data_IF_172767236245
#
_entry.id   IF_172767236245
#
_cell.length_a   1.000
_cell.length_b   1.000
_cell.length_c   1.000
_cell.angle_alpha   90.00
_cell.angle_beta   90.00
_cell.angle_gamma   90.00
#
_symmetry.space_group_name_H-M   'P 1'
#
loop_
_entity.id
_entity.type
_entity.pdbx_description
1 polymer ?
#
# COMPACT_ATOMS: atom_id res chain seq x y z
N UNK A 1 5.09 53.77 -23.96
CA UNK A 1 4.81 52.19 -24.62
C UNK A 1 6.07 51.49 -24.24
N UNK A 2 6.86 51.45 -24.46
CA UNK A 2 8.00 50.71 -24.38
C UNK A 2 8.17 49.63 -22.89
N UNK A 3 7.56 50.39 -21.63
CA UNK A 3 7.84 49.65 -20.41
C UNK A 3 6.13 48.47 -19.84
N UNK A 4 5.17 49.24 -20.47
CA UNK A 4 4.19 48.36 -21.05
C UNK A 4 4.28 47.42 -21.37
N UNK A 5 4.84 46.69 -22.35
CA UNK A 5 4.99 45.86 -23.06
C UNK A 5 6.06 44.72 -22.24
N UNK A 6 6.77 45.24 -21.66
CA UNK A 6 7.76 44.70 -20.78
C UNK A 6 6.79 43.92 -19.64
N UNK A 7 6.26 44.73 -19.42
CA UNK A 7 5.18 44.36 -17.70
C UNK A 7 4.37 43.24 -18.43
N UNK A 8 3.95 43.46 -19.51
CA UNK A 8 2.82 42.27 -19.83
C UNK A 8 3.39 41.10 -20.26
N UNK A 9 4.94 41.18 -20.71
CA UNK A 9 6.16 40.13 -21.27
C UNK A 9 6.01 39.33 -19.66
N UNK A 10 6.39 40.03 -19.31
CA UNK A 10 7.12 39.67 -17.34
C UNK A 10 6.04 38.52 -16.37
N UNK A 11 4.75 38.75 -16.77
CA UNK A 11 3.44 38.51 -16.21
C UNK A 11 3.36 37.11 -17.18
N UNK A 12 3.45 37.05 -18.23
CA UNK A 12 3.06 36.15 -18.73
C UNK A 12 4.28 34.66 -18.89
N UNK A 13 5.47 34.72 -18.91
CA UNK A 13 6.21 34.65 -18.23
C UNK A 13 6.33 33.62 -17.39
N UNK A 14 6.37 34.68 -15.75
CA UNK A 14 5.97 34.19 -14.53
C UNK A 14 4.65 33.05 -14.68
N UNK A 15 3.33 33.63 -15.00
CA UNK A 15 2.18 32.68 -15.17
C UNK A 15 2.92 30.90 -15.86
N UNK A 16 3.59 31.14 -16.88
CA UNK A 16 4.15 29.54 -17.62
C UNK A 16 5.04 29.11 -16.52
N UNK A 17 5.91 29.71 -16.12
CA UNK A 17 6.63 28.68 -15.09
C UNK A 17 6.25 28.90 -13.75
N UNK A 18 5.11 29.46 -13.33
CA UNK A 18 4.65 28.87 -12.38
C UNK A 18 3.54 27.37 -12.75
N UNK A 19 2.87 27.59 -13.87
CA UNK A 19 1.74 26.07 -14.13
C UNK A 19 3.13 24.95 -14.40
N UNK A 20 4.38 25.15 -14.97
CA UNK A 20 5.45 24.27 -15.04
C UNK A 20 5.60 23.53 -13.55
N UNK A 21 5.94 24.50 -12.76
CA UNK A 21 6.28 24.16 -11.45
C UNK A 21 5.03 22.92 -10.87
N UNK A 22 4.11 23.85 -10.50
CA UNK A 22 3.01 22.88 -10.50
C UNK A 22 2.94 21.58 -10.88
N UNK A 23 3.07 21.35 -12.33
CA UNK A 23 2.78 20.01 -12.61
C UNK A 23 4.14 19.09 -12.57
N UNK A 24 5.66 19.63 -12.61
CA UNK A 24 6.65 18.87 -12.39
C UNK A 24 6.40 18.65 -10.64
N UNK A 25 5.93 19.48 -9.70
CA UNK A 25 5.30 19.12 -8.06
C UNK A 25 4.75 17.66 -8.17
N UNK A 26 3.14 17.90 -8.85
CA UNK A 26 2.10 16.93 -9.37
C UNK A 26 3.43 15.83 -9.41
N UNK A 27 3.91 15.47 -10.22
CA UNK A 27 4.91 14.55 -11.18
C UNK A 27 5.25 13.89 -10.32
N UNK A 28 5.97 14.65 -9.07
CA UNK A 28 6.80 14.28 -8.05
C UNK A 28 6.26 13.54 -6.65
N UNK A 29 5.20 13.44 -6.68
CA UNK A 29 4.14 12.83 -5.61
C UNK A 29 4.36 11.61 -5.68
N UNK A 30 4.69 11.62 -4.08
CA UNK A 30 5.31 10.07 -3.72
C UNK A 30 3.57 8.76 -4.35
N UNK A 31 4.48 7.76 -5.12
CA UNK A 31 3.37 6.64 -5.41
C UNK A 31 3.25 5.86 -4.02
N UNK A 32 2.21 4.66 -4.00
CA UNK A 32 1.84 4.91 -2.81
C UNK A 32 1.86 3.32 -3.15
N UNK A 33 2.65 2.24 -2.14
CA UNK A 33 2.59 0.87 -2.39
C UNK A 33 2.00 0.23 -1.51
N UNK A 34 1.14 -1.37 -1.87
CA UNK A 34 0.19 -1.44 -1.37
C UNK A 34 0.69 -3.10 -1.24
N UNK A 35 0.75 -3.54 0.08
CA UNK A 35 0.51 -5.15 -0.14
C UNK A 35 -1.23 -5.86 0.58
N UNK A 36 -1.48 -6.65 -0.48
CA UNK A 36 -2.39 -7.39 -0.35
C UNK A 36 -2.45 -8.95 -0.02
N UNK A 37 -2.83 -9.39 0.95
CA UNK A 37 -3.08 -10.71 1.25
C UNK A 37 -4.24 -11.04 1.03
N UNK A 38 -4.32 -12.34 0.56
CA UNK A 38 -5.69 -13.36 0.62
C UNK A 38 -5.31 -14.96 0.87
N UNK A 39 -6.39 -15.38 1.64
CA UNK A 39 -6.67 -16.14 2.29
C UNK A 39 -7.66 -16.56 1.67
N UNK A 40 -7.31 -18.51 0.63
CA UNK A 40 -8.69 -18.39 -0.20
C UNK A 40 -8.78 -20.05 0.97
N UNK A 41 -8.17 -20.38 1.42
CA UNK A 41 -9.08 -21.91 2.15
C UNK A 41 -7.94 -21.78 2.87
N UNK A 42 -8.23 -22.28 4.26
CA UNK A 42 -7.73 -22.69 5.51
C UNK A 42 -7.79 -24.18 5.60
N UNK A 43 -5.98 -24.40 5.58
CA UNK A 43 -5.87 -25.93 5.33
C UNK A 43 -5.59 -26.83 6.71
N UNK A 44 -5.18 -26.00 7.56
CA UNK A 44 -4.97 -26.21 9.22
C UNK A 44 -5.83 -25.16 9.85
N UNK A 45 -6.63 -25.88 10.64
CA UNK A 45 -7.22 -24.98 11.23
C UNK A 45 -6.14 -24.55 12.87
N UNK A 46 -5.43 -25.52 13.50
CA UNK A 46 -4.80 -25.37 14.72
C UNK A 46 -3.50 -24.15 14.41
N UNK A 47 -3.13 -24.55 13.54
CA UNK A 47 -1.51 -23.62 12.32
C UNK A 47 -2.36 -22.53 12.23
N UNK A 48 -3.51 -22.41 11.76
CA UNK A 48 -3.76 -20.81 11.35
C UNK A 48 -4.40 -20.34 12.80
N UNK A 49 -4.78 -20.92 13.60
CA UNK A 49 -5.06 -20.30 15.15
C UNK A 49 -3.94 -19.64 16.08
N UNK A 50 -2.82 -20.76 15.82
CA UNK A 50 -1.91 -20.02 16.40
C UNK A 50 -1.19 -19.13 15.58
N UNK A 51 -1.10 -18.95 14.04
CA UNK A 51 -0.62 -17.76 13.89
C UNK A 51 -1.37 -16.50 13.97
N UNK A 52 -2.75 -16.12 14.34
CA UNK A 52 -3.59 -15.46 14.99
C UNK A 52 -3.26 -14.95 15.80
N UNK A 53 -2.56 -15.60 17.01
CA UNK A 53 -1.67 -14.90 18.07
C UNK A 53 -1.02 -14.21 18.03
N UNK A 54 -0.62 -14.25 16.73
CA UNK A 54 0.94 -13.23 16.24
C UNK A 54 0.16 -11.92 15.84
N UNK A 55 -1.17 -11.91 15.37
CA UNK A 55 -1.84 -10.75 15.18
C UNK A 55 -1.39 -9.44 15.65
N UNK A 56 -1.12 -9.08 17.14
CA UNK A 56 -0.83 -7.77 17.62
C UNK A 56 0.78 -7.43 17.47
N UNK A 57 1.00 -8.30 17.17
CA UNK A 57 2.65 -8.26 17.42
C UNK A 57 2.91 -7.59 16.06
N UNK A 58 2.56 -8.25 14.89
CA UNK A 58 2.11 -7.81 13.46
C UNK A 58 1.61 -6.49 13.44
N UNK A 59 0.53 -5.90 13.69
CA UNK A 59 0.16 -4.89 13.63
C UNK A 59 1.14 -3.48 14.47
N UNK A 60 1.97 -3.81 15.23
CA UNK A 60 3.14 -3.07 15.63
C UNK A 60 4.36 -2.80 14.56
N UNK A 61 4.38 -4.52 13.90
CA UNK A 61 5.77 -4.16 12.98
C UNK A 61 4.99 -3.52 11.81
N UNK A 62 3.76 -3.34 11.61
CA UNK A 62 3.48 -2.43 10.23
C UNK A 62 3.18 -1.43 10.33
N UNK A 63 3.00 -0.77 12.09
CA UNK A 63 3.39 0.80 12.40
C UNK A 63 4.55 1.34 12.58
N UNK A 64 5.68 0.10 12.55
CA UNK A 64 7.07 0.61 12.74
C UNK A 64 7.81 0.53 10.92
N UNK A 65 6.86 -0.08 10.40
CA UNK A 65 7.51 0.25 8.70
C UNK A 65 6.46 1.34 8.13
N UNK A 66 5.68 2.19 8.79
CA UNK A 66 4.90 3.27 8.53
C UNK A 66 3.98 2.72 7.41
N UNK A 67 3.38 1.73 7.94
CA UNK A 67 2.19 1.17 7.32
C UNK A 67 1.12 1.49 7.92
N UNK A 68 -0.09 1.47 6.65
CA UNK A 68 -1.50 1.57 7.28
C UNK A 68 -2.48 0.37 6.76
N UNK A 69 -3.01 0.03 7.24
CA UNK A 69 -4.05 -1.00 7.30
C UNK A 69 -5.46 -0.17 6.26
N UNK A 70 -6.16 -0.82 5.51
CA UNK A 70 -7.00 -0.16 4.29
C UNK A 70 -8.01 -1.09 3.99
N UNK A 71 -7.36 -2.22 4.56
CA UNK A 71 -8.80 -3.52 5.03
C UNK A 71 -8.09 -4.27 5.96
N UNK A 72 -8.88 -5.15 5.92
CA UNK A 72 -8.40 -6.47 7.30
C UNK A 72 -9.73 -7.11 7.75
N UNK A 73 -10.02 -8.03 7.12
CA UNK A 73 -11.51 -8.12 7.23
C UNK A 73 -11.87 -9.93 6.62
N UNK A 74 -12.37 -10.23 7.40
CA UNK A 74 -12.83 -11.76 6.88
C UNK A 74 -14.15 -11.86 6.06
N UNK A 75 -15.06 -10.76 6.44
CA UNK A 75 -16.46 -10.46 5.83
C UNK A 75 -16.07 -9.88 4.48
N UNK A 76 -15.86 -10.64 3.71
CA UNK A 76 -16.18 -10.46 2.12
C UNK A 76 -17.22 -11.06 1.35
N UNK A 77 -17.66 -10.03 0.24
CA UNK A 77 -18.89 -10.15 -0.66
C UNK A 77 -18.41 -10.68 -2.23
N UNK A 78 -18.67 -11.83 -3.10
CA UNK A 78 -18.05 -11.95 -3.77
C UNK A 78 -18.86 -11.31 -5.27
N UNK A 79 -18.36 -11.03 -6.06
CA UNK A 79 -19.28 -9.84 -7.09
C UNK A 79 -19.18 -10.39 -7.94
N UNK A 80 -18.27 -11.93 -8.67
CA UNK A 80 -17.87 -12.58 -9.31
C UNK A 80 -16.15 -13.69 -8.94
N UNK A 81 -17.09 -14.83 -9.18
CA UNK A 81 -16.37 -16.23 -8.90
C UNK A 81 -16.46 -16.31 -7.27
N UNK A 82 -15.08 -16.99 -6.34
CA UNK A 82 -15.82 -17.20 -4.79
C UNK A 82 -14.99 -16.37 -4.49
N UNK A 83 -15.36 -15.29 -3.37
CA UNK A 83 -14.42 -14.79 -2.75
C UNK A 83 -13.57 -15.37 -1.68
N UNK A 84 -12.25 -14.74 -1.42
CA UNK A 84 -11.49 -15.45 -0.58
C UNK A 84 -12.00 -15.60 1.07
N UNK A 85 -11.52 -16.35 2.02
CA UNK A 85 -11.95 -16.37 3.44
C UNK A 85 -11.54 -15.19 4.19
N UNK A 86 -10.22 -14.43 3.86
CA UNK A 86 -9.83 -13.58 4.71
C UNK A 86 -9.01 -12.57 3.27
N UNK A 87 -9.00 -11.40 3.96
CA UNK A 87 -8.31 -10.18 2.92
C UNK A 87 -7.50 -9.24 4.09
N UNK A 88 -6.47 -8.65 3.59
CA UNK A 88 -5.42 -7.65 3.95
C UNK A 88 -4.87 -7.10 3.47
N UNK A 89 -5.36 -5.35 3.13
CA UNK A 89 -4.42 -4.36 2.49
C UNK A 89 -4.13 -3.29 3.23
N UNK A 90 -2.67 -3.19 3.18
CA UNK A 90 -1.75 -2.34 3.55
C UNK A 90 -1.39 -1.68 2.70
N UNK A 91 -1.21 -0.08 2.84
CA UNK A 91 -0.45 1.16 2.33
C UNK A 91 1.08 1.15 2.82
N UNK A 92 1.69 1.55 1.87
CA UNK A 92 3.06 2.00 2.28
C UNK A 92 3.67 3.22 1.19
N UNK A 93 4.59 3.99 1.63
CA UNK A 93 4.72 5.26 1.17
C UNK A 93 6.11 4.76 -0.01
N UNK A 94 6.81 3.53 0.16
CA UNK A 94 7.87 3.00 -0.59
C UNK A 94 7.70 1.24 -0.42
N UNK A 95 8.44 1.05 -1.66
CA UNK A 95 8.74 -0.50 -1.37
C UNK A 95 9.85 -0.86 -0.69
N UNK A 96 10.64 -0.16 0.03
CA UNK A 96 11.71 -0.54 0.71
C UNK A 96 11.35 -0.79 2.59
N UNK A 97 9.85 0.00 2.80
CA UNK A 97 8.86 -0.12 4.02
C UNK A 97 8.54 -1.54 4.27
N UNK A 98 7.33 -1.70 3.13
CA UNK A 98 6.70 -2.91 2.44
C UNK A 98 7.64 -3.71 2.50
N UNK A 99 8.93 -4.35 2.19
CA UNK A 99 9.98 -5.04 2.11
C UNK A 99 10.25 -5.33 3.55
N UNK A 100 10.79 -4.17 4.34
CA UNK A 100 11.10 -4.18 5.70
C UNK A 100 9.73 -4.69 6.46
N UNK A 101 8.78 -4.45 6.23
CA UNK A 101 8.02 -5.51 7.17
C UNK A 101 7.78 -6.74 6.22
N UNK A 102 8.04 -7.33 5.44
CA UNK A 102 7.73 -8.76 5.07
C UNK A 102 9.09 -9.70 5.55
N UNK A 103 10.07 -8.84 5.93
CA UNK A 103 11.25 -9.07 6.39
C UNK A 103 11.33 -9.77 7.79
N UNK A 104 10.68 -8.35 8.78
CA UNK A 104 10.44 -8.61 10.32
C UNK A 104 9.02 -9.40 10.70
N UNK A 105 8.40 -9.91 9.59
CA UNK A 105 7.50 -11.00 10.09
C UNK A 105 7.47 -12.35 9.15
N UNK A 106 8.38 -12.73 9.04
CA UNK A 106 8.73 -14.18 8.02
C UNK A 106 8.31 -15.00 9.05
N UNK A 107 8.21 -15.34 10.52
CA UNK A 107 7.51 -15.96 11.09
C UNK A 107 5.99 -16.14 11.11
N UNK A 108 5.14 -15.32 10.94
CA UNK A 108 3.69 -15.25 10.70
C UNK A 108 3.43 -15.65 9.38
N UNK A 109 4.52 -15.33 7.95
CA UNK A 109 4.10 -15.10 6.98
C UNK A 109 4.07 -17.24 6.97
N UNK A 110 5.64 -17.66 6.94
CA UNK A 110 6.05 -18.91 7.17
C UNK A 110 4.53 -19.97 8.20
N UNK A 111 3.90 -19.17 9.04
CA UNK A 111 2.59 -20.26 9.49
C UNK A 111 1.55 -19.89 8.41
N UNK A 112 0.99 -18.80 7.92
CA UNK A 112 -0.30 -18.78 7.37
C UNK A 112 0.56 -19.39 5.47
N UNK A 113 1.36 -19.19 5.33
CA UNK A 113 1.82 -20.59 3.97
C UNK A 113 1.49 -21.83 4.24
N UNK A 114 2.26 -22.28 5.38
CA UNK A 114 1.74 -23.41 6.01
C UNK A 114 0.17 -24.04 6.51
N UNK A 115 -0.48 -23.01 6.78
CA UNK A 115 -1.81 -23.44 7.48
C UNK A 115 -2.73 -23.20 6.34
N UNK A 116 -2.36 -22.30 5.12
CA UNK A 116 -3.15 -21.78 4.34
C UNK A 116 -3.01 -22.16 2.79
N UNK A 117 -4.34 -22.16 2.27
CA UNK A 117 -4.07 -21.70 0.58
C UNK A 117 -4.05 -20.25 -0.07
N UNK A 118 -2.97 -19.45 0.40
CA UNK A 118 -3.08 -18.24 0.58
C UNK A 118 -2.40 -17.54 -0.80
N UNK A 119 -1.75 -16.06 -0.89
CA UNK A 119 -0.93 -15.45 -1.83
C UNK A 119 -0.94 -13.87 -0.93
N UNK A 120 0.66 -13.22 -0.96
CA UNK A 120 0.68 -11.72 -0.76
C UNK A 120 1.54 -11.41 -2.05
N UNK A 121 0.89 -10.32 -2.17
CA UNK A 121 1.12 -9.44 -3.56
C UNK A 121 1.58 -8.35 -3.52
N UNK A 122 2.64 -7.57 -3.97
CA UNK A 122 2.49 -5.85 -3.58
C UNK A 122 2.47 -5.44 -4.91
N UNK A 123 1.05 -4.72 -4.93
CA UNK A 123 1.16 -3.29 -6.04
C UNK A 123 1.47 -1.98 -6.48
N UNK A 124 1.90 -1.53 -7.04
CA UNK A 124 2.34 0.01 -7.67
C UNK A 124 0.99 0.64 -7.39
N UNK A 125 0.48 1.61 -6.64
CA UNK A 125 -0.48 2.77 -7.30
C UNK A 125 -0.01 3.31 -8.11
N UNK A 126 -1.21 4.38 -8.41
CA UNK A 126 -1.08 5.16 -9.22
C UNK A 126 -0.68 6.61 -8.82
#
# INVERSE_FOLDING_TARGET
>A
MKIQHTIALAVVVGLVLGVIATRGLAAQAKRIFYVVIEVDEITDADGYKAMTKLGPANIVEVKHADGRYLARTDNLTALDGAAPKRFVMIAFDSMDKANGLYQNTKEMTAMRIKSTKSRAVSVEGL
#
